data_IF_502940000365
#
_entry.id   IF_502940000365
#
_cell.length_a   1.000
_cell.length_b   1.000
_cell.length_c   1.000
_cell.angle_alpha   90.00
_cell.angle_beta   90.00
_cell.angle_gamma   90.00
#
_symmetry.space_group_name_H-M   'P 1'
#
loop_
_entity.id
_entity.type
_entity.pdbx_description
1 polymer ?
#
# COMPACT_ATOMS: atom_id res chain seq x y z
N UNK A 1 -16.84 -6.37 -3.74
CA UNK A 1 -16.89 -7.62 -3.76
C UNK A 1 -18.23 -8.81 -3.47
N UNK A 2 -18.81 -8.34 -2.40
CA UNK A 2 -20.20 -9.30 -2.32
C UNK A 2 -21.43 -9.06 -3.38
N UNK A 3 -21.04 -8.03 -4.40
CA UNK A 3 -21.83 -7.94 -5.42
C UNK A 3 -21.65 -8.45 -6.22
N UNK A 4 -20.11 -9.23 -6.73
CA UNK A 4 -20.08 -9.90 -7.18
C UNK A 4 -20.09 -11.31 -7.22
N UNK A 5 -19.69 -11.83 -5.68
CA UNK A 5 -19.41 -13.31 -5.59
C UNK A 5 -19.95 -13.54 -4.67
N UNK A 6 -21.33 -14.31 -4.36
CA UNK A 6 -22.24 -14.84 -2.98
C UNK A 6 -21.31 -15.58 -2.51
N UNK A 7 -20.36 -16.28 -2.70
CA UNK A 7 -19.61 -17.10 -2.01
C UNK A 7 -18.97 -16.47 -0.81
N UNK A 8 -18.28 -15.04 -0.90
CA UNK A 8 -17.81 -14.59 -0.23
C UNK A 8 -18.98 -14.15 0.46
N UNK A 9 -20.22 -13.52 0.84
CA UNK A 9 -21.05 -13.60 1.70
C UNK A 9 -21.18 -14.18 2.67
N UNK A 10 -21.43 -15.70 2.19
CA UNK A 10 -21.59 -16.96 2.68
C UNK A 10 -19.86 -16.98 4.00
N UNK A 11 -18.81 -16.85 3.27
CA UNK A 11 -17.90 -16.71 3.86
C UNK A 11 -17.58 -16.00 5.28
N UNK A 12 -18.08 -14.66 4.56
CA UNK A 12 -17.99 -13.51 5.95
C UNK A 12 -18.71 -13.86 7.05
N UNK A 13 -20.22 -14.34 6.89
CA UNK A 13 -21.19 -14.53 7.44
C UNK A 13 -20.31 -15.43 8.71
N UNK A 14 -19.60 -16.75 8.00
CA UNK A 14 -19.19 -18.04 8.97
C UNK A 14 -18.45 -17.21 9.81
N UNK A 15 -17.45 -16.24 9.17
CA UNK A 15 -15.93 -16.24 9.79
C UNK A 15 -16.41 -14.92 10.71
N UNK A 16 -16.95 -13.96 10.10
CA UNK A 16 -17.02 -12.62 10.54
C UNK A 16 -15.54 -11.47 10.38
N UNK A 17 -15.82 -9.95 10.54
CA UNK A 17 -14.39 -9.30 10.48
C UNK A 17 -13.21 -9.48 11.21
N UNK A 18 -13.82 -10.41 12.96
CA UNK A 18 -12.85 -10.98 14.07
C UNK A 18 -11.65 -11.77 13.16
N UNK A 19 -11.91 -12.89 12.14
CA UNK A 19 -11.48 -13.68 11.54
C UNK A 19 -10.05 -13.26 10.22
N UNK A 20 -10.42 -11.85 9.93
CA UNK A 20 -10.63 -11.44 8.63
C UNK A 20 -9.14 -10.64 9.18
N UNK A 21 -9.25 -9.58 10.27
CA UNK A 21 -8.68 -9.00 10.60
C UNK A 21 -7.50 -9.53 11.15
N UNK A 22 -7.70 -10.94 11.97
CA UNK A 22 -6.44 -11.77 12.04
C UNK A 22 -5.10 -11.78 11.20
N UNK A 23 -6.20 -12.06 10.10
CA UNK A 23 -5.17 -12.61 8.43
C UNK A 23 -4.43 -10.65 7.96
N UNK A 24 -5.46 -9.75 8.37
CA UNK A 24 -5.12 -8.75 8.16
C UNK A 24 -3.58 -8.34 8.77
N UNK A 25 -3.75 -8.55 10.31
CA UNK A 25 -2.72 -8.10 10.92
C UNK A 25 -1.54 -9.08 11.05
N UNK A 26 -1.30 -10.27 10.25
CA UNK A 26 -0.33 -10.89 9.98
C UNK A 26 0.25 -10.21 8.98
N UNK A 27 -0.71 -10.27 7.49
CA UNK A 27 0.15 -9.84 6.51
C UNK A 27 0.75 -8.16 7.17
N UNK A 28 0.00 -7.25 7.43
CA UNK A 28 0.53 -6.28 7.50
C UNK A 28 1.90 -5.68 8.51
N UNK A 29 2.07 -7.09 9.51
CA UNK A 29 3.81 -7.38 9.92
C UNK A 29 4.39 -7.54 9.20
N UNK A 30 4.56 -8.94 8.25
CA UNK A 30 5.59 -9.02 7.05
C UNK A 30 5.62 -7.76 6.43
N UNK A 31 4.94 -7.21 5.77
CA UNK A 31 4.73 -5.64 5.00
C UNK A 31 5.54 -4.36 5.59
N UNK A 32 5.50 -4.84 7.36
CA UNK A 32 6.33 -3.53 8.15
C UNK A 32 7.86 -4.36 8.20
N UNK A 33 7.75 -5.53 8.08
CA UNK A 33 9.48 -5.74 8.37
C UNK A 33 9.96 -5.99 6.55
N UNK A 34 9.61 -5.69 5.39
CA UNK A 34 9.65 -5.76 4.20
C UNK A 34 10.27 -4.40 4.21
N UNK A 35 9.38 -3.59 4.82
CA UNK A 35 10.02 -1.67 4.08
C UNK A 35 11.16 -1.61 5.35
N UNK A 36 11.95 -0.98 4.29
CA UNK A 36 13.33 -0.22 4.95
C UNK A 36 13.00 0.87 5.66
N UNK A 37 14.08 1.48 6.33
CA UNK A 37 13.81 3.04 7.30
C UNK A 37 13.40 3.90 6.31
N UNK A 38 12.58 5.18 6.25
CA UNK A 38 11.58 5.91 5.71
C UNK A 38 10.92 5.20 4.76
N UNK A 39 10.73 4.00 4.22
CA UNK A 39 9.75 3.82 3.39
C UNK A 39 8.36 3.93 3.33
N UNK A 40 7.60 3.76 2.89
CA UNK A 40 6.09 4.56 3.21
C UNK A 40 5.31 2.91 2.55
N UNK A 41 4.27 2.76 2.93
CA UNK A 41 3.27 1.92 3.32
C UNK A 41 1.68 2.18 3.35
N UNK A 42 0.65 2.42 2.20
CA UNK A 42 -0.12 2.34 2.13
C UNK A 42 -0.92 0.94 2.55
N UNK A 43 -1.71 1.03 3.39
CA UNK A 43 -2.52 -0.11 4.06
C UNK A 43 -4.10 0.61 3.15
N UNK A 44 -4.84 -0.84 2.56
CA UNK A 44 -6.06 -0.56 2.22
C UNK A 44 -7.15 -1.31 2.60
N UNK A 45 -8.31 -0.94 3.16
CA UNK A 45 -9.67 -2.09 2.86
C UNK A 45 -10.54 -1.85 1.86
N UNK A 46 -11.91 -2.38 1.91
CA UNK A 46 -13.20 -2.79 0.73
C UNK A 46 -13.91 -2.64 2.12
N UNK A 47 -13.76 -2.85 3.33
CA UNK A 47 -14.83 -2.82 4.64
C UNK A 47 -14.71 -1.73 5.53
N UNK A 48 -15.75 -1.38 6.05
CA UNK A 48 -16.16 -0.67 6.90
C UNK A 48 -15.91 -1.26 8.29
N UNK A 49 -15.72 -2.35 8.39
CA UNK A 49 -15.53 -2.62 10.26
C UNK A 49 -14.47 -1.88 10.76
N UNK A 50 -14.27 -1.08 11.87
CA UNK A 50 -13.04 -0.97 12.67
C UNK A 50 -11.84 -1.87 12.41
N UNK A 51 -12.62 -3.06 13.19
CA UNK A 51 -11.39 -4.21 13.20
C UNK A 51 -10.52 -4.79 11.94
N UNK A 52 -10.93 -4.41 10.59
CA UNK A 52 -9.95 -4.30 9.69
C UNK A 52 -9.29 -3.08 9.48
N UNK A 53 -10.02 -2.39 10.04
CA UNK A 53 -9.19 -0.74 9.87
C UNK A 53 -8.19 -0.23 10.27
N UNK A 54 -8.99 0.67 11.73
CA UNK A 54 -7.92 1.44 12.42
C UNK A 54 -7.70 0.73 13.64
N UNK A 55 -8.34 -0.27 14.03
CA UNK A 55 -7.53 -1.55 14.83
C UNK A 55 -6.67 -2.27 14.48
N UNK A 56 -6.42 -2.42 13.11
CA UNK A 56 -5.49 -2.87 12.59
C UNK A 56 -4.01 -2.00 12.56
N UNK A 57 -4.55 -0.84 12.38
CA UNK A 57 -3.48 -0.27 12.64
C UNK A 57 -2.91 0.98 13.77
N UNK A 58 -3.45 0.69 14.95
CA UNK A 58 -3.61 0.82 15.99
C UNK A 58 -2.59 -0.46 16.38
N UNK A 59 -2.83 -2.06 16.06
CA UNK A 59 -2.00 -2.83 16.53
C UNK A 59 -0.39 -2.73 15.69
N UNK A 60 -0.11 -1.94 14.66
CA UNK A 60 0.75 -1.94 13.66
C UNK A 60 1.61 -0.81 14.92
N UNK A 61 0.83 0.13 14.72
CA UNK A 61 1.70 0.98 15.59
C UNK A 61 2.57 0.58 17.09
N UNK A 62 1.48 -0.20 17.77
CA UNK A 62 1.78 -0.90 18.97
C UNK A 62 3.05 -1.68 18.57
N UNK A 63 3.02 -2.45 17.83
CA UNK A 63 4.49 -3.41 18.16
C UNK A 63 5.49 -2.93 17.14
N UNK A 64 5.22 -1.90 16.52
CA UNK A 64 6.20 -1.19 15.33
C UNK A 64 5.99 0.05 15.80
N UNK A 65 6.61 1.02 16.93
CA UNK A 65 6.32 1.81 16.91
C UNK A 65 7.42 3.56 16.12
N UNK A 66 7.98 2.47 15.72
CA UNK A 66 8.84 3.43 14.56
C UNK A 66 8.08 3.75 12.97
N UNK A 67 6.99 3.45 13.51
CA UNK A 67 5.87 3.84 12.29
C UNK A 67 4.94 5.20 12.24
N UNK A 68 4.98 6.44 11.79
CA UNK A 68 3.96 6.96 12.03
C UNK A 68 2.72 7.30 11.26
N UNK A 69 1.51 7.45 11.26
CA UNK A 69 0.47 7.71 9.86
C UNK A 69 0.99 9.09 9.36
N UNK A 70 0.87 9.29 8.52
CA UNK A 70 1.04 10.57 7.19
C UNK A 70 0.07 11.04 6.82
N UNK A 71 -0.50 12.35 6.85
CA UNK A 71 -1.49 13.22 6.58
C UNK A 71 -1.59 12.73 5.05
N UNK A 72 -2.53 12.50 4.61
CA UNK A 72 -3.16 12.38 2.79
C UNK A 72 -3.66 13.72 2.54
N UNK A 73 -3.62 14.04 1.26
CA UNK A 73 -4.43 15.26 0.98
C UNK A 73 -5.78 14.94 0.82
N UNK A 74 -6.57 15.72 1.27
CA UNK A 74 -8.23 15.43 1.50
C UNK A 74 -8.82 16.38 -0.15
N UNK A 75 -9.50 14.93 -0.48
CA UNK A 75 -10.52 14.99 -1.61
C UNK A 75 -11.97 15.44 -1.05
N UNK A 76 -12.78 15.48 -1.55
CA UNK A 76 -13.94 15.85 -1.66
C UNK A 76 -14.72 14.15 -1.32
N UNK A 77 -15.59 14.34 -0.24
CA UNK A 77 -15.81 12.84 0.28
C UNK A 77 -14.63 11.93 0.82
N UNK A 78 -14.08 12.74 1.43
CA UNK A 78 -12.72 11.87 2.46
C UNK A 78 -13.52 12.46 3.85
N UNK A 79 -13.37 11.48 4.55
CA UNK A 79 -13.53 11.21 5.86
C UNK A 79 -12.50 10.76 7.22
N UNK A 80 -11.96 11.94 8.05
CA UNK A 80 -11.21 11.28 8.89
C UNK A 80 -11.71 9.88 9.39
N UNK A 81 -10.55 9.14 9.95
CA UNK A 81 -10.10 8.07 10.91
C UNK A 81 -11.34 7.73 12.26
N UNK A 82 -11.54 7.04 12.77
CA UNK A 82 -12.26 7.05 13.81
C UNK A 82 -11.08 6.47 15.20
N UNK A 83 -10.76 7.24 16.14
CA UNK A 83 -10.25 6.83 17.34
C UNK A 83 -10.62 5.96 18.03
N UNK A 84 -11.92 6.81 18.42
CA UNK A 84 -13.38 6.35 19.34
C UNK A 84 -13.51 4.76 19.22
N UNK A 85 -13.09 3.99 18.13
CA UNK A 85 -13.36 2.81 18.28
C UNK A 85 -12.05 1.82 18.26
N UNK A 86 -11.28 2.55 18.73
CA UNK A 86 -9.78 1.75 19.09
C UNK A 86 -9.79 1.69 20.45
N UNK A 87 -8.81 1.18 21.19
CA UNK A 87 -8.02 0.91 22.65
C UNK A 87 -7.71 2.11 23.12
N UNK A 88 -6.85 2.71 22.15
CA UNK A 88 -5.93 3.74 23.06
C UNK A 88 -6.74 5.02 22.47
N UNK A 89 -7.81 5.15 21.84
CA UNK A 89 -8.00 6.44 21.25
C UNK A 89 -7.23 7.14 20.64
N UNK A 90 -6.21 6.83 19.75
CA UNK A 90 -4.57 7.47 19.24
C UNK A 90 -5.52 8.67 18.39
N UNK A 91 -5.55 9.63 18.86
CA UNK A 91 -5.64 10.71 18.07
C UNK A 91 -5.40 10.89 16.80
N UNK A 92 -3.87 10.63 16.54
CA UNK A 92 -3.43 10.17 14.97
C UNK A 92 -4.37 9.15 14.29
N UNK A 93 -4.93 8.48 14.61
CA UNK A 93 -5.61 7.84 13.67
C UNK A 93 -6.69 8.40 13.10
N UNK A 94 -6.89 10.04 12.92
CA UNK A 94 -7.62 11.08 12.40
C UNK A 94 -7.02 11.11 10.86
N UNK A 95 -5.74 10.92 11.24
CA UNK A 95 -4.99 11.24 9.72
C UNK A 95 -5.10 9.96 8.80
N UNK A 96 -5.72 8.78 9.22
CA UNK A 96 -6.44 7.71 8.41
C UNK A 96 -7.82 8.38 7.39
N UNK A 97 -7.90 7.87 6.37
CA UNK A 97 -9.69 8.09 5.63
C UNK A 97 -10.28 6.73 5.32
N UNK A 98 -11.55 7.23 5.32
CA UNK A 98 -12.84 6.70 5.26
C UNK A 98 -13.33 7.27 4.27
N UNK A 99 -14.04 6.58 3.45
CA UNK A 99 -14.27 6.63 1.83
C UNK A 99 -15.70 5.99 1.92
N UNK A 100 -16.96 6.53 1.83
CA UNK A 100 -18.11 6.34 2.08
C UNK A 100 -19.21 6.64 0.56
N UNK A 101 -19.73 5.26 -0.02
CA UNK A 101 -20.16 5.69 -1.32
C UNK A 101 -21.47 6.63 -1.55
N UNK A 102 -21.82 7.14 -0.15
CA UNK A 102 -23.13 8.21 -0.06
C UNK A 102 -22.25 9.29 -0.35
N UNK A 103 -20.88 9.46 0.07
CA UNK A 103 -20.18 10.97 0.23
C UNK A 103 -19.60 10.93 -1.51
N UNK A 104 -18.91 10.04 -2.14
CA UNK A 104 -18.40 10.47 -3.37
C UNK A 104 -18.75 8.94 -4.32
N UNK A 105 -18.78 9.10 -5.87
CA UNK A 105 -19.26 7.92 -6.41
C UNK A 105 -17.89 6.80 -6.28
N UNK A 106 -18.35 5.41 -5.96
CA UNK A 106 -17.30 4.33 -5.91
C UNK A 106 -17.93 3.66 -4.70
N UNK A 107 -16.81 2.72 -4.59
CA UNK A 107 -17.03 1.74 -3.57
C UNK A 107 -16.44 2.49 -2.12
N UNK A 108 -16.94 2.03 -1.14
CA UNK A 108 -16.35 2.31 0.29
C UNK A 108 -14.55 1.91 0.28
N UNK A 109 -14.36 2.86 0.82
CA UNK A 109 -12.67 2.05 1.28
C UNK A 109 -12.48 2.72 2.31
N UNK A 110 -11.32 2.36 2.90
CA UNK A 110 -10.47 2.81 4.01
C UNK A 110 -8.96 2.58 3.77
N UNK A 111 -8.67 4.01 4.21
CA UNK A 111 -6.84 3.86 3.74
C UNK A 111 -6.20 4.55 4.64
N UNK A 112 -4.84 4.51 4.86
CA UNK A 112 -3.86 4.56 6.02
C UNK A 112 -2.68 4.70 5.13
N UNK A 113 -1.94 6.01 5.34
CA UNK A 113 -0.54 6.46 5.05
C UNK A 113 0.53 5.96 5.64
N UNK A 114 1.08 5.13 5.73
CA UNK A 114 2.59 5.12 7.18
C UNK A 114 3.86 5.71 6.86
N UNK A 115 4.19 5.51 7.40
CA UNK A 115 6.24 5.48 7.03
C UNK A 115 6.64 5.20 8.05
N UNK A 116 8.02 4.34 8.27
CA UNK A 116 8.38 4.07 9.00
C UNK A 116 9.96 4.53 9.16
N UNK A 117 9.75 5.00 10.50
CA UNK A 117 10.77 6.17 11.15
C UNK A 117 12.35 5.80 10.27
N UNK A 118 13.40 6.66 10.02
CA UNK A 118 14.41 6.89 9.51
C UNK A 118 15.63 6.27 10.87
N UNK A 119 15.67 4.82 10.82
CA UNK A 119 16.70 4.27 11.65
C UNK A 119 17.77 3.98 10.89
N UNK A 120 18.81 5.03 11.25
CA UNK A 120 20.12 5.29 10.18
C UNK A 120 20.03 5.36 8.46
N UNK A 121 21.49 5.67 8.54
CA UNK A 121 21.75 6.50 7.65
C UNK A 121 21.27 5.41 6.04
N UNK A 122 20.94 6.22 5.28
CA UNK A 122 20.41 6.09 4.14
C UNK A 122 21.74 5.32 3.38
N UNK A 123 20.60 3.81 3.15
CA UNK A 123 21.72 3.44 1.74
C UNK A 123 21.94 3.63 0.41
N UNK A 124 23.27 3.69 0.57
CA UNK A 124 23.82 4.34 -0.49
C UNK A 124 22.73 4.50 -1.84
N UNK A 125 22.10 5.62 -2.19
CA UNK A 125 21.38 5.27 -3.75
C UNK A 125 22.11 4.51 -4.70
N UNK A 126 21.65 3.14 -5.05
CA UNK A 126 22.13 2.45 -5.97
C UNK A 126 22.85 3.70 -7.06
N UNK A 127 23.85 3.75 -7.32
CA UNK A 127 24.05 4.35 -8.75
C UNK A 127 23.55 3.49 -9.77
N UNK A 128 22.56 4.19 -11.07
CA UNK A 128 22.17 3.19 -12.03
C UNK A 128 23.29 2.95 -12.98
N UNK A 129 24.07 1.90 -12.74
CA UNK A 129 25.12 1.55 -13.87
C UNK A 129 24.48 0.92 -14.93
N UNK A 130 23.34 0.53 -15.04
CA UNK A 130 22.63 0.09 -16.14
C UNK A 130 22.54 0.97 -17.64
N UNK A 131 22.79 -0.19 -18.40
CA UNK A 131 22.82 0.53 -19.93
C UNK A 131 21.29 1.19 -20.13
N UNK A 132 21.34 2.31 -20.71
CA UNK A 132 19.91 2.42 -21.85
C UNK A 132 19.63 1.85 -22.46
N UNK A 133 18.21 0.91 -22.51
CA UNK A 133 17.22 0.11 -23.34
C UNK A 133 17.05 1.12 -24.28
N UNK A 134 16.65 0.68 -25.23
CA UNK A 134 16.02 1.30 -26.42
C UNK A 134 14.57 1.52 -26.12
N UNK A 135 13.82 2.17 -26.10
CA UNK A 135 12.21 1.72 -25.43
C UNK A 135 11.79 2.49 -26.70
N UNK A 136 10.10 2.30 -26.90
CA UNK A 136 9.67 2.14 -28.16
C UNK A 136 9.27 3.86 -28.05
N UNK A 137 8.84 4.23 -29.48
CA UNK A 137 8.68 5.84 -29.57
C UNK A 137 7.70 6.34 -28.77
N UNK A 138 6.04 5.39 -29.19
CA UNK A 138 4.78 6.00 -28.13
C UNK A 138 5.25 6.23 -26.75
N UNK A 139 6.20 5.03 -25.95
CA UNK A 139 6.59 4.81 -24.64
C UNK A 139 7.23 6.38 -24.30
N UNK A 140 8.28 6.56 -25.01
CA UNK A 140 8.92 7.78 -25.04
C UNK A 140 7.98 9.15 -25.10
N UNK A 141 7.18 8.83 -25.44
CA UNK A 141 6.18 10.33 -26.18
C UNK A 141 5.39 10.37 -24.49
N UNK A 142 5.16 9.22 -24.35
CA UNK A 142 3.97 9.34 -22.77
C UNK A 142 4.65 9.33 -21.89
N UNK A 143 6.10 9.36 -21.62
CA UNK A 143 6.84 9.94 -20.76
C UNK A 143 6.81 11.11 -20.97
N UNK A 144 6.73 11.91 -21.59
CA UNK A 144 6.57 13.20 -21.57
C UNK A 144 5.82 14.30 -21.01
N UNK A 145 4.16 13.56 -20.56
CA UNK A 145 3.27 14.25 -20.24
C UNK A 145 3.47 13.69 -19.02
N UNK A 146 4.34 12.53 -18.30
CA UNK A 146 4.28 12.93 -16.99
C UNK A 146 5.06 13.61 -16.42
N UNK A 147 4.95 14.21 -15.09
CA UNK A 147 5.53 14.77 -14.49
C UNK A 147 6.41 14.29 -13.01
N UNK A 148 7.15 13.34 -13.90
CA UNK A 148 8.02 12.62 -13.04
C UNK A 148 9.45 11.80 -13.44
N UNK A 149 10.55 12.06 -13.15
CA UNK A 149 11.42 11.53 -13.81
C UNK A 149 11.76 9.79 -13.28
N UNK A 150 11.98 8.88 -14.56
CA UNK A 150 11.93 7.54 -14.32
C UNK A 150 13.19 7.02 -14.97
N UNK A 151 13.93 6.64 -14.66
CA UNK A 151 15.73 6.14 -14.66
C UNK A 151 15.57 4.71 -16.37
N UNK A 152 15.59 4.80 -16.89
CA UNK A 152 15.65 4.34 -18.88
C UNK A 152 16.26 2.81 -18.22
N UNK A 153 17.48 3.01 -17.43
CA UNK A 153 17.82 1.93 -17.41
C UNK A 153 16.91 0.62 -16.43
N UNK A 154 16.14 1.24 -15.42
CA UNK A 154 15.22 0.70 -15.13
C UNK A 154 13.87 0.10 -15.58
N UNK A 155 13.67 0.25 -16.94
CA UNK A 155 12.40 -0.28 -17.71
C UNK A 155 13.10 -1.64 -18.19
N UNK A 156 12.19 -2.11 -18.49
CA UNK A 156 12.59 -3.13 -19.03
C UNK A 156 11.44 -3.78 -19.90
N UNK A 157 11.39 -3.76 -21.65
CA UNK A 157 10.18 -4.00 -22.31
C UNK A 157 10.41 -6.11 -22.58
N UNK A 158 8.61 -6.37 -22.25
CA UNK A 158 8.53 -7.87 -22.30
C UNK A 158 7.73 -7.77 -23.00
N UNK A 159 7.88 -8.74 -24.05
CA UNK A 159 6.37 -8.31 -25.20
C UNK A 159 5.92 -6.85 -26.02
N UNK A 160 4.59 -6.73 -25.86
CA UNK A 160 4.00 -5.30 -25.80
C UNK A 160 4.28 -4.46 -24.58
N UNK A 161 4.54 -5.09 -23.10
CA UNK A 161 4.20 -4.15 -21.53
C UNK A 161 5.96 -3.64 -21.49
N UNK A 162 5.90 -2.20 -21.22
CA UNK A 162 7.01 -1.93 -20.46
C UNK A 162 7.10 -2.38 -18.81
N UNK A 163 7.60 -2.12 -18.09
CA UNK A 163 7.95 -2.93 -16.95
C UNK A 163 9.06 -1.60 -16.28
N UNK A 164 8.33 -1.12 -15.06
CA UNK A 164 9.78 0.21 -14.73
C UNK A 164 10.06 -1.05 -12.88
N UNK A 165 11.14 -1.19 -13.01
CA UNK A 165 11.65 -2.57 -12.12
C UNK A 165 11.91 -1.79 -10.95
N UNK A 166 11.43 -2.27 -9.44
CA UNK A 166 12.05 -1.79 -8.16
C UNK A 166 13.76 -2.23 -8.11
N UNK A 167 14.38 -1.48 -7.03
CA UNK A 167 15.78 -2.12 -6.70
C UNK A 167 15.77 -3.24 -6.37
N UNK A 168 14.60 -3.88 -5.39
CA UNK A 168 14.43 -5.20 -5.13
C UNK A 168 14.49 -6.18 -6.29
N UNK A 169 13.68 -5.93 -7.29
CA UNK A 169 13.70 -7.01 -8.70
C UNK A 169 15.44 -6.66 -9.58
N UNK A 170 16.51 -6.23 -8.81
CA UNK A 170 17.20 -5.56 -9.73
C UNK A 170 18.32 -6.64 -9.27
N UNK A 171 18.14 -7.13 -7.68
CA UNK A 171 19.43 -7.73 -7.32
C UNK A 171 18.89 -9.58 -6.68
N UNK A 172 17.81 -10.45 -7.11
CA UNK A 172 17.68 -11.08 -7.04
C UNK A 172 17.33 -11.68 -8.30
N UNK A 173 18.29 -12.51 -8.89
CA UNK A 173 18.66 -13.23 -10.04
C UNK A 173 16.98 -14.36 -9.94
N UNK A 174 15.75 -14.19 -10.66
CA UNK A 174 14.03 -14.91 -10.11
C UNK A 174 14.43 -16.34 -11.07
N UNK A 175 15.28 -17.52 -10.03
CA UNK A 175 14.94 -18.56 -10.32
C UNK A 175 13.71 -18.56 -10.73
N UNK A 176 13.78 -18.77 -11.45
CA UNK A 176 12.37 -19.86 -12.39
C UNK A 176 12.28 -21.43 -11.89
N UNK A 177 11.56 -21.52 -10.98
CA UNK A 177 10.86 -23.01 -11.03
C UNK A 177 10.34 -23.32 -12.01
N UNK A 178 10.50 -24.23 -12.87
CA UNK A 178 9.24 -24.90 -13.94
C UNK A 178 8.35 -25.27 -12.92
N UNK A 179 6.82 -25.11 -13.76
CA UNK A 179 5.88 -25.80 -13.08
C UNK A 179 5.91 -26.82 -14.08
#
# INVERSE_FOLDING_TARGET
>A
MFRKDKKMVKAWEEHGPSFFSKIQKSIITQAAQMLRPGGMLLYSTCTFSPEENEQTIEYLLQEYPEFQICEMEGYEGFVNGMPQVTESRNEELKKTVRIFPHRMKGEGHFLALLQKGEAHPALPSGTDTGKPKKLPEEFTSFLSHVHREFLPSRMELRGDKVYYLSLIHISEPTRRTPI
#
